data_IF_964355598491
#
_entry.id   IF_964355598491
#
_cell.length_a   1.000
_cell.length_b   1.000
_cell.length_c   1.000
_cell.angle_alpha   90.00
_cell.angle_beta   90.00
_cell.angle_gamma   90.00
#
_symmetry.space_group_name_H-M   'P 1'
#
loop_
_entity.id
_entity.type
_entity.pdbx_description
1 polymer ?
#
# COMPACT_ATOMS: atom_id res chain seq x y z
N UNK A 1 -29.96 0.91 5.42
CA UNK A 1 -29.11 0.83 6.51
C UNK A 1 -28.10 0.69 5.54
N UNK A 2 -27.11 1.66 5.77
CA UNK A 2 -25.98 1.82 5.07
C UNK A 2 -24.79 0.63 6.08
N UNK A 3 -24.96 -0.94 5.77
CA UNK A 3 -24.02 -1.39 6.97
C UNK A 3 -22.59 -0.88 6.96
N UNK A 4 -21.90 -0.49 8.11
CA UNK A 4 -20.63 0.18 8.66
C UNK A 4 -19.41 -1.09 7.91
N UNK A 5 -18.20 -0.87 7.46
CA UNK A 5 -17.37 -1.55 6.64
C UNK A 5 -17.26 -2.74 7.90
N UNK A 6 -16.65 -3.90 7.04
CA UNK A 6 -15.97 -4.92 8.33
C UNK A 6 -14.80 -5.00 8.70
N UNK A 7 -14.26 -3.95 9.32
CA UNK A 7 -12.67 -3.81 9.44
C UNK A 7 -11.69 -5.14 9.38
N UNK A 8 -11.84 -6.44 9.60
CA UNK A 8 -11.08 -8.07 9.35
C UNK A 8 -10.98 -7.79 8.09
N UNK A 9 -12.25 -7.72 7.12
CA UNK A 9 -12.46 -8.37 5.69
C UNK A 9 -11.67 -7.12 5.20
N UNK A 10 -11.93 -5.58 5.31
CA UNK A 10 -11.47 -4.57 5.22
C UNK A 10 -9.83 -4.76 4.82
N UNK A 11 -9.55 -5.04 6.62
CA UNK A 11 -7.66 -5.02 6.77
C UNK A 11 -7.30 -6.45 5.51
N UNK A 12 -7.35 -7.66 5.56
CA UNK A 12 -7.01 -8.85 4.63
C UNK A 12 -7.31 -8.26 3.37
N UNK A 13 -8.47 -7.58 2.65
CA UNK A 13 -8.32 -6.94 1.41
C UNK A 13 -7.13 -5.80 0.96
N UNK A 14 -6.90 -5.17 2.07
CA UNK A 14 -5.75 -4.03 2.19
C UNK A 14 -4.20 -4.46 2.57
N UNK A 15 -4.30 -5.92 2.80
CA UNK A 15 -2.98 -6.76 2.86
C UNK A 15 -2.53 -7.34 1.42
N UNK A 16 -3.66 -8.11 0.92
CA UNK A 16 -3.58 -8.70 -0.39
C UNK A 16 -2.94 -7.87 -1.69
N UNK A 17 -3.59 -6.18 -1.24
CA UNK A 17 -3.62 -5.80 -2.58
C UNK A 17 -2.25 -4.35 -2.16
N UNK A 18 -1.71 -4.36 -0.92
CA UNK A 18 -0.70 -3.57 -0.70
C UNK A 18 -0.03 -3.25 -1.38
N UNK A 19 0.98 -3.57 -2.50
CA UNK A 19 1.68 -3.53 -3.36
C UNK A 19 1.27 -2.28 -4.49
N UNK A 20 -0.25 -3.17 -5.11
CA UNK A 20 -0.74 -2.42 -6.33
C UNK A 20 -1.40 -1.29 -5.52
N UNK A 21 -2.22 -1.02 -4.43
CA UNK A 21 -2.22 0.34 -3.78
C UNK A 21 -1.13 1.68 -3.65
N UNK A 22 0.29 0.96 -3.48
CA UNK A 22 1.55 1.86 -2.94
C UNK A 22 1.98 2.76 -3.95
N UNK A 23 1.62 1.62 -5.23
CA UNK A 23 1.93 2.03 -6.99
C UNK A 23 0.90 3.24 -7.13
N UNK A 24 -0.24 2.86 -6.69
CA UNK A 24 -1.50 3.70 -7.19
C UNK A 24 -1.47 5.01 -6.60
N UNK A 25 -1.26 4.81 -5.16
CA UNK A 25 -0.67 6.59 -4.77
C UNK A 25 0.80 6.97 -4.78
N UNK A 26 1.64 6.32 -5.32
CA UNK A 26 2.48 7.02 -6.24
C UNK A 26 2.69 7.72 -7.14
N UNK A 27 1.82 7.09 -8.32
CA UNK A 27 1.31 7.64 -9.33
C UNK A 27 0.42 8.53 -9.31
N UNK A 28 -0.73 8.75 -8.38
CA UNK A 28 -1.22 9.97 -7.91
C UNK A 28 -0.16 11.05 -7.30
N UNK A 29 0.70 10.57 -6.21
CA UNK A 29 1.28 11.79 -6.03
C UNK A 29 2.54 12.36 -7.18
N UNK A 30 2.80 11.85 -8.99
CA UNK A 30 3.60 11.97 -9.52
C UNK A 30 2.73 13.14 -10.17
N UNK A 31 1.23 12.44 -10.55
CA UNK A 31 -0.02 13.66 -11.20
C UNK A 31 0.26 14.73 -10.44
N UNK A 32 0.03 14.67 -8.99
CA UNK A 32 -0.03 16.03 -8.41
C UNK A 32 1.48 16.89 -7.96
N UNK A 33 2.51 15.93 -8.29
CA UNK A 33 3.71 17.06 -8.63
C UNK A 33 3.64 18.05 -10.34
N UNK A 34 3.46 17.05 -11.30
CA UNK A 34 2.93 17.80 -12.55
C UNK A 34 2.21 18.76 -12.78
N UNK A 35 0.86 18.62 -11.98
CA UNK A 35 -0.07 19.88 -11.85
C UNK A 35 0.54 21.02 -10.82
N UNK A 36 1.12 20.69 -10.33
CA UNK A 36 1.99 21.61 -9.43
C UNK A 36 1.36 21.86 -7.56
N UNK A 37 0.95 20.57 -7.65
CA UNK A 37 0.11 20.85 -6.25
C UNK A 37 1.33 19.57 -5.13
N UNK A 38 1.97 20.37 -4.83
CA UNK A 38 3.30 19.45 -4.09
C UNK A 38 2.66 19.09 -2.97
N UNK A 39 1.65 20.15 -2.01
CA UNK A 39 0.94 19.22 -0.57
C UNK A 39 0.46 18.11 -1.02
N UNK A 40 -0.34 18.32 -2.13
CA UNK A 40 -1.36 16.95 -2.56
C UNK A 40 -0.40 15.73 -2.73
N UNK A 41 0.88 15.58 -3.60
CA UNK A 41 1.45 15.15 -3.72
C UNK A 41 2.43 14.46 -2.32
N UNK A 42 2.48 15.41 -1.14
CA UNK A 42 3.25 14.83 0.08
C UNK A 42 1.94 14.02 0.59
N UNK A 43 0.93 14.51 0.81
CA UNK A 43 -0.20 14.06 1.56
C UNK A 43 0.22 12.54 0.82
N UNK A 44 -0.36 11.86 -0.53
CA UNK A 44 -0.14 10.67 -1.24
C UNK A 44 1.11 9.78 -0.61
N UNK A 45 2.13 10.30 -0.60
CA UNK A 45 3.56 9.75 -0.13
C UNK A 45 2.89 9.59 1.10
N UNK A 46 2.93 10.64 2.19
CA UNK A 46 2.25 10.05 3.51
C UNK A 46 1.58 8.87 3.79
N UNK A 47 0.61 8.99 3.06
CA UNK A 47 -0.21 7.71 3.03
C UNK A 47 0.58 6.56 3.06
N UNK A 48 0.96 6.25 1.59
CA UNK A 48 1.68 5.33 0.80
C UNK A 48 2.75 5.19 1.94
N UNK A 49 3.69 5.87 2.97
CA UNK A 49 4.30 5.62 4.12
C UNK A 49 3.61 4.78 5.02
N UNK A 50 2.80 5.45 5.81
CA UNK A 50 1.33 5.28 6.41
C UNK A 50 0.90 3.51 6.19
N UNK A 51 1.16 3.16 4.96
CA UNK A 51 0.06 1.79 4.69
C UNK A 51 1.25 0.88 5.17
N UNK A 52 2.29 1.22 4.00
CA UNK A 52 3.57 0.19 4.12
C UNK A 52 4.43 0.06 5.57
N UNK A 53 3.86 0.69 6.33
CA UNK A 53 4.44 0.49 7.91
C UNK A 53 3.75 -0.15 8.42
N UNK A 54 2.10 -0.08 8.30
CA UNK A 54 0.93 -1.09 8.55
C UNK A 54 0.90 -2.59 7.93
N UNK A 55 1.22 -2.59 7.10
CA UNK A 55 1.26 -3.80 5.98
C UNK A 55 2.81 -4.78 6.34
N UNK A 56 3.81 -4.31 6.77
CA UNK A 56 5.30 -4.70 7.55
C UNK A 56 5.64 -5.23 5.93
N UNK A 57 7.03 -5.83 6.60
CA UNK A 57 7.81 -6.51 5.03
C UNK A 57 6.92 -7.70 5.20
N UNK A 58 6.38 -8.57 3.92
CA UNK A 58 5.77 -9.31 3.31
C UNK A 58 6.88 -10.50 3.47
N UNK A 59 6.37 -11.52 4.20
CA UNK A 59 7.47 -12.56 4.29
C UNK A 59 7.75 -12.51 2.84
N UNK A 60 9.39 -12.86 2.47
CA UNK A 60 9.87 -12.99 0.97
C UNK A 60 9.06 -14.33 1.03
N UNK A 61 8.43 -14.74 0.62
CA UNK A 61 8.11 -16.11 -0.15
C UNK A 61 9.86 -16.69 -0.17
N UNK A 62 10.14 -17.90 0.94
CA UNK A 62 11.55 -18.34 0.99
C UNK A 62 10.75 -19.39 -0.17
N UNK A 63 11.87 -19.10 -0.76
CA UNK A 63 12.06 -20.13 -1.67
C UNK A 63 11.90 -21.59 -1.77
N UNK A 64 10.76 -22.24 -3.10
CA UNK A 64 10.44 -23.08 -2.98
C UNK A 64 11.91 -24.11 -2.83
N UNK A 65 12.58 -23.93 -3.39
CA UNK A 65 13.84 -25.29 -3.23
C UNK A 65 15.13 -25.03 -2.48
N UNK A 66 14.79 -25.84 -1.20
CA UNK A 66 15.49 -25.92 0.12
C UNK A 66 16.55 -26.92 -0.60
N UNK A 67 17.70 -26.06 -0.55
CA UNK A 67 19.05 -26.74 -0.86
C UNK A 67 20.11 -26.57 0.24
N UNK A 68 20.63 -27.33 1.11
CA UNK A 68 21.06 -27.31 2.12
C UNK A 68 22.68 -26.87 1.45
N UNK A 69 23.83 -26.32 1.43
CA UNK A 69 24.90 -26.22 2.02
C UNK A 69 25.58 -26.95 3.25
#
# INVERSE_FOLDING_TARGET
>A
MTERPNPEALGRVAAEHLGPILYALEVCAMEMVDAGREEDARYFRDLARLLSRAGGTPPSEADPEGRPT
#
